data_IF_702870827509
#
_entry.id   IF_702870827509
#
_cell.length_a   1.000
_cell.length_b   1.000
_cell.length_c   1.000
_cell.angle_alpha   90.00
_cell.angle_beta   90.00
_cell.angle_gamma   90.00
#
_symmetry.space_group_name_H-M   'P 1'
#
loop_
_entity.id
_entity.type
_entity.pdbx_description
1 polymer ?
#
# COMPACT_ATOMS: atom_id res chain seq x y z
N UNK A 1 -26.46 22.14 -16.25
CA UNK A 1 -24.92 22.03 -15.90
C UNK A 1 -24.88 22.09 -14.47
N UNK A 2 -24.61 20.37 -13.21
CA UNK A 2 -24.04 21.75 -12.15
C UNK A 2 -22.88 22.10 -12.14
N UNK A 3 -22.99 23.69 -12.00
CA UNK A 3 -21.56 23.89 -11.85
C UNK A 3 -20.86 23.69 -10.26
N UNK A 4 -20.45 23.16 -10.05
CA UNK A 4 -19.35 22.59 -9.49
C UNK A 4 -18.07 24.17 -9.30
N UNK A 5 -18.48 24.81 -7.99
CA UNK A 5 -17.59 25.71 -7.75
C UNK A 5 -16.37 25.39 -7.51
N UNK A 6 -15.26 25.91 -7.95
CA UNK A 6 -13.90 25.81 -8.40
C UNK A 6 -13.53 25.44 -7.33
N UNK A 7 -13.76 26.06 -5.69
CA UNK A 7 -13.00 26.02 -4.50
C UNK A 7 -12.92 24.79 -4.15
N UNK A 8 -14.38 23.58 -4.62
CA UNK A 8 -14.59 22.74 -3.42
C UNK A 8 -13.82 21.75 -4.12
N UNK A 9 -13.79 21.56 -5.52
CA UNK A 9 -12.41 20.33 -6.52
C UNK A 9 -11.44 20.50 -5.81
N UNK A 10 -10.71 21.82 -5.91
CA UNK A 10 -9.48 21.99 -5.12
C UNK A 10 -9.18 21.60 -3.76
N UNK A 11 -10.38 21.17 -2.83
CA UNK A 11 -10.03 21.56 -1.53
C UNK A 11 -10.43 19.97 -1.59
N UNK A 12 -11.53 19.19 -2.00
CA UNK A 12 -11.19 17.63 -2.02
C UNK A 12 -9.73 16.87 -2.68
N UNK A 13 -9.70 17.56 -3.93
CA UNK A 13 -8.41 17.02 -4.59
C UNK A 13 -7.06 17.21 -3.10
N UNK A 14 -7.05 18.12 -2.76
CA UNK A 14 -5.82 18.34 -1.63
C UNK A 14 -5.99 17.25 -0.57
N UNK A 15 -7.57 17.28 0.08
CA UNK A 15 -7.90 16.22 0.98
C UNK A 15 -7.57 15.13 0.61
N UNK A 16 -7.89 14.69 -0.75
CA UNK A 16 -7.84 13.21 -1.00
C UNK A 16 -6.10 12.61 -1.36
N UNK A 17 -5.38 13.89 -1.77
CA UNK A 17 -3.95 13.70 -1.79
C UNK A 17 -3.52 13.28 -0.02
N UNK A 18 -3.86 14.44 0.86
CA UNK A 18 -3.27 14.42 2.25
C UNK A 18 -3.77 12.54 3.04
N UNK A 19 -4.99 12.30 2.64
CA UNK A 19 -5.21 11.09 3.23
C UNK A 19 -4.49 10.22 2.81
N UNK A 20 -4.09 9.83 1.14
CA UNK A 20 -3.38 9.03 0.61
C UNK A 20 -2.05 9.01 0.95
N UNK A 21 -1.37 10.16 1.24
CA UNK A 21 -0.26 10.11 2.15
C UNK A 21 0.14 10.06 3.53
N UNK A 22 -1.21 10.04 4.18
CA UNK A 22 -0.93 9.89 5.42
C UNK A 22 -1.18 8.28 5.58
N UNK A 23 -1.98 7.50 4.73
CA UNK A 23 -1.85 6.28 5.05
C UNK A 23 -0.61 5.34 4.12
N UNK A 24 -0.27 6.27 3.56
CA UNK A 24 1.51 5.41 2.55
C UNK A 24 2.05 5.90 3.84
N UNK A 25 2.61 6.61 4.75
CA UNK A 25 2.92 7.10 5.84
C UNK A 25 3.15 6.41 6.52
N UNK A 26 1.51 5.94 7.13
CA UNK A 26 1.32 4.86 8.13
C UNK A 26 2.00 3.62 7.64
N UNK A 27 1.45 3.28 6.16
CA UNK A 27 2.09 1.16 6.13
C UNK A 27 3.79 1.35 5.62
N UNK A 28 4.84 2.78 5.59
CA UNK A 28 5.82 2.56 5.29
C UNK A 28 6.61 2.94 7.31
N UNK A 29 5.87 3.37 7.89
CA UNK A 29 6.62 3.40 9.45
C UNK A 29 5.66 1.98 10.45
N UNK A 30 5.01 1.34 9.51
CA UNK A 30 4.79 0.15 10.02
C UNK A 30 5.35 -0.99 9.71
N UNK A 31 5.75 -0.85 8.55
CA UNK A 31 6.40 -1.73 7.73
C UNK A 31 8.28 -1.52 8.23
N UNK A 32 8.21 -0.42 8.59
CA UNK A 32 9.74 -0.27 8.81
C UNK A 32 9.92 -0.93 10.41
N UNK A 33 8.70 -0.50 11.18
CA UNK A 33 8.94 -0.71 11.92
C UNK A 33 9.30 -2.66 12.63
N UNK A 34 8.23 -3.47 11.67
CA UNK A 34 7.96 -4.56 11.72
C UNK A 34 9.61 -5.14 11.51
N UNK A 35 10.13 -4.47 10.24
CA UNK A 35 11.74 -4.75 10.08
C UNK A 35 12.13 -4.79 10.50
N UNK A 36 12.57 -3.78 11.71
CA UNK A 36 13.79 -3.41 12.89
C UNK A 36 13.34 -4.37 14.08
N UNK A 37 12.13 -5.04 14.14
CA UNK A 37 12.03 -5.73 15.22
C UNK A 37 12.07 -7.04 14.86
N UNK A 38 12.95 -7.50 13.47
CA UNK A 38 13.30 -8.86 12.88
C UNK A 38 11.59 -9.44 12.45
N UNK A 39 10.88 -8.67 11.86
CA UNK A 39 10.00 -9.19 11.06
C UNK A 39 10.14 -9.21 9.99
N UNK A 40 9.30 -9.60 9.10
CA UNK A 40 9.89 -9.92 7.23
C UNK A 40 9.93 -8.61 6.57
N UNK A 41 10.72 -8.33 5.50
CA UNK A 41 11.00 -6.78 4.94
C UNK A 41 10.74 -6.71 3.72
N UNK A 42 9.29 -7.95 3.70
CA UNK A 42 8.42 -7.95 2.22
C UNK A 42 7.40 -6.59 2.19
N UNK A 43 6.74 -5.98 3.69
CA UNK A 43 6.32 -4.73 3.43
C UNK A 43 7.12 -3.59 3.60
N UNK A 44 7.82 -3.53 3.61
CA UNK A 44 8.98 -2.81 3.35
C UNK A 44 9.45 -2.26 1.64
N UNK A 45 9.62 -3.37 0.94
CA UNK A 45 9.80 -3.33 -0.44
C UNK A 45 8.52 -3.00 -0.89
N UNK A 46 7.18 -3.23 -0.20
CA UNK A 46 6.03 -3.46 -1.04
C UNK A 46 5.68 -1.96 -0.90
N UNK A 47 5.59 -1.26 0.63
CA UNK A 47 5.23 0.23 0.33
C UNK A 47 5.94 1.18 -0.22
N UNK A 48 7.54 0.95 -0.77
CA UNK A 48 8.22 1.47 -1.85
C UNK A 48 7.50 1.63 -2.74
N UNK A 49 7.29 0.30 -3.68
CA UNK A 49 6.93 -0.08 -4.33
C UNK A 49 5.62 0.76 -4.87
N UNK A 50 5.16 0.65 -3.97
CA UNK A 50 3.04 1.09 -3.91
C UNK A 50 3.46 2.68 -3.77
N UNK A 51 4.76 3.15 -3.37
CA UNK A 51 4.76 4.36 -3.16
C UNK A 51 5.36 5.50 -4.66
N UNK A 52 5.89 4.42 -5.50
CA UNK A 52 6.39 4.85 -6.43
C UNK A 52 5.71 4.55 -7.85
N UNK A 53 4.58 3.72 -7.60
CA UNK A 53 3.54 3.38 -8.51
C UNK A 53 2.37 4.81 -7.80
N UNK A 54 1.94 4.83 -6.90
CA UNK A 54 1.34 6.29 -6.72
C UNK A 54 1.64 7.51 -7.43
N UNK A 55 2.84 7.95 -7.40
CA UNK A 55 3.88 9.42 -8.63
C UNK A 55 3.57 8.94 -9.95
N UNK A 56 3.84 8.00 -10.14
CA UNK A 56 3.26 7.29 -11.71
C UNK A 56 1.94 7.56 -12.15
N UNK A 57 1.11 6.57 -11.20
CA UNK A 57 -0.42 6.60 -11.70
C UNK A 57 -0.60 7.76 -11.86
N UNK A 58 -0.78 8.78 -11.45
CA UNK A 58 -1.46 10.33 -11.86
C UNK A 58 -0.96 10.84 -13.01
N UNK A 59 -0.26 10.20 -13.35
CA UNK A 59 0.34 10.73 -14.84
C UNK A 59 0.34 10.25 -16.11
N UNK A 60 -0.43 10.99 -17.15
CA UNK A 60 -0.76 9.91 -18.35
C UNK A 60 0.20 9.57 -19.51
N UNK A 61 1.52 9.84 -19.12
CA UNK A 61 2.23 9.20 -19.98
C UNK A 61 2.53 7.63 -20.00
N UNK A 62 2.66 7.23 -21.17
CA UNK A 62 2.84 5.56 -21.72
C UNK A 62 4.12 5.17 -20.51
N UNK A 63 5.08 5.48 -20.26
CA UNK A 63 6.25 5.33 -19.89
C UNK A 63 5.80 5.41 -18.15
N UNK A 64 5.31 6.43 -17.72
CA UNK A 64 4.70 6.32 -16.29
C UNK A 64 3.38 4.97 -16.32
N UNK A 65 2.70 4.98 -16.96
CA UNK A 65 1.99 3.55 -17.29
C UNK A 65 2.70 2.14 -17.07
N UNK A 66 3.99 2.27 -17.90
CA UNK A 66 5.12 0.87 -17.74
C UNK A 66 5.70 0.95 -16.14
N UNK A 67 5.52 2.03 -15.78
CA UNK A 67 6.54 1.79 -14.18
C UNK A 67 5.39 1.43 -13.20
N UNK A 68 4.18 2.02 -13.75
CA UNK A 68 3.21 1.47 -12.69
C UNK A 68 2.48 0.47 -13.03
N UNK A 69 2.71 -0.53 -14.29
CA UNK A 69 2.07 -2.12 -14.27
C UNK A 69 3.32 -2.86 -13.82
N UNK A 70 5.05 -2.22 -13.89
CA UNK A 70 6.23 -3.06 -13.47
C UNK A 70 6.20 -3.19 -11.80
N UNK A 71 5.78 -2.37 -11.33
CA UNK A 71 5.21 -2.10 -9.49
C UNK A 71 4.24 -3.63 -9.49
N UNK A 72 3.64 -3.76 -10.07
CA UNK A 72 2.86 -5.00 -9.65
C UNK A 72 3.63 -6.22 -10.13
N UNK A 73 4.41 -6.03 -10.87
CA UNK A 73 5.14 -7.71 -11.57
C UNK A 73 6.09 -7.93 -10.38
N UNK A 74 7.30 -7.07 -9.93
CA UNK A 74 7.76 -6.82 -8.91
C UNK A 74 6.89 -7.50 -7.79
N UNK A 75 6.07 -6.69 -6.89
CA UNK A 75 5.20 -7.82 -5.89
C UNK A 75 4.58 -8.94 -6.13
N UNK A 76 4.24 -9.86 -7.24
CA UNK A 76 4.10 -10.71 -8.02
C UNK A 76 5.15 -11.88 -7.43
N UNK A 77 6.59 -11.04 -7.82
CA UNK A 77 7.30 -11.84 -8.19
C UNK A 77 7.80 -11.79 -6.30
N UNK A 78 8.13 -10.83 -5.65
CA UNK A 78 8.26 -11.26 -4.10
C UNK A 78 6.88 -11.73 -3.41
N UNK A 79 5.73 -11.80 -3.99
CA UNK A 79 5.11 -12.91 -2.99
C UNK A 79 5.29 -14.37 -3.56
N UNK A 80 5.68 -14.60 -4.84
CA UNK A 80 6.28 -15.84 -5.40
C UNK A 80 7.58 -16.26 -4.80
N UNK A 81 8.51 -15.02 -4.33
CA UNK A 81 9.55 -15.45 -3.44
C UNK A 81 10.03 -15.98 -2.34
N UNK A 82 8.61 -15.16 -1.45
CA UNK A 82 8.46 -15.41 0.12
C UNK A 82 7.50 -16.91 0.36
N UNK A 83 6.51 -16.53 -0.67
CA UNK A 83 5.68 -17.48 -0.15
C UNK A 83 5.12 -18.97 -1.21
N UNK A 84 5.83 -18.69 -2.30
CA UNK A 84 6.03 -19.96 -3.53
C UNK A 84 4.50 -19.42 -4.21
N UNK A 85 4.43 -20.72 -4.91
CA UNK A 85 2.88 -20.55 -6.04
C UNK A 85 1.59 -20.30 -5.07
N UNK A 86 1.79 -20.82 -3.44
CA UNK A 86 0.50 -20.43 -2.30
C UNK A 86 0.52 -19.34 -2.31
N UNK A 87 0.96 -18.24 -2.44
CA UNK A 87 0.91 -16.93 -1.93
C UNK A 87 -0.43 -16.00 -1.91
N UNK A 88 -1.54 -16.64 -3.38
CA UNK A 88 -2.29 -16.46 -2.71
C UNK A 88 -3.45 -16.51 -1.80
N UNK A 89 -3.32 -17.22 -0.81
CA UNK A 89 -4.12 -17.43 0.56
C UNK A 89 -3.42 -16.83 1.53
N UNK A 90 -2.15 -16.24 1.14
CA UNK A 90 -1.67 -15.40 2.17
C UNK A 90 -2.36 -14.19 2.38
N UNK A 91 -2.41 -13.55 3.67
CA UNK A 91 -2.46 -12.77 4.00
C UNK A 91 -1.89 -10.96 3.22
N UNK A 92 -0.72 -11.15 3.17
CA UNK A 92 0.44 -10.78 2.59
C UNK A 92 -0.21 -9.84 1.15
N UNK A 93 -0.88 -10.88 0.22
CA UNK A 93 -1.44 -10.77 -0.66
C UNK A 93 -2.22 -9.65 -1.33
N UNK A 94 -3.07 -9.26 0.03
CA UNK A 94 -3.35 -7.32 0.22
C UNK A 94 -2.93 -6.48 -0.61
N UNK A 95 -1.74 -6.66 -0.78
CA UNK A 95 -0.38 -5.48 -0.67
C UNK A 95 -1.13 -5.41 -2.51
N UNK A 96 -1.31 -6.61 -3.06
CA UNK A 96 -1.77 -6.42 -4.63
C UNK A 96 -2.99 -6.04 -4.90
N UNK A 97 -3.93 -5.33 -3.95
CA UNK A 97 -5.09 -4.09 -4.12
C UNK A 97 -4.96 -2.97 -4.72
N UNK A 98 -4.11 -2.40 -3.62
CA UNK A 98 -3.86 -1.18 -4.07
C UNK A 98 -2.99 -1.07 -4.98
N UNK A 99 -2.02 -1.59 -5.24
CA UNK A 99 -1.04 -2.22 -6.88
C UNK A 99 -2.08 -2.33 -8.29
N UNK A 100 -3.00 -2.99 -7.52
CA UNK A 100 -4.30 -3.07 -9.06
C UNK A 100 -4.79 -2.02 -9.15
N UNK A 101 -5.26 -1.73 -8.00
CA UNK A 101 -5.87 -0.03 -8.51
C UNK A 101 -4.94 1.23 -8.98
N UNK A 102 -3.92 1.28 -8.12
CA UNK A 102 -2.87 1.92 -8.75
C UNK A 102 -2.51 1.48 -10.96
N UNK A 103 -2.47 0.55 -11.10
CA UNK A 103 -2.45 0.84 -11.96
C UNK A 103 -3.72 0.63 -12.92
N UNK A 104 -4.34 0.25 -12.99
CA UNK A 104 -6.20 0.59 -13.14
C UNK A 104 -6.02 2.15 -13.78
N UNK A 105 -5.20 3.44 -12.91
CA UNK A 105 -5.33 4.30 -12.51
C UNK A 105 -4.91 4.65 -14.71
N UNK A 106 -4.13 4.21 -15.18
CA UNK A 106 -3.27 4.53 -16.16
C UNK A 106 -3.97 3.99 -17.21
N UNK A 107 -5.05 3.20 -16.98
CA UNK A 107 -6.07 2.82 -17.96
C UNK A 107 -7.27 3.71 -18.23
N UNK A 108 -6.84 4.39 -19.55
CA UNK A 108 -7.51 5.65 -20.06
C UNK A 108 -9.32 5.49 -20.12
N UNK A 109 -9.74 4.57 -20.15
CA UNK A 109 -10.78 3.89 -20.15
C UNK A 109 -11.71 3.57 -18.94
N UNK A 110 -11.03 3.87 -17.46
CA UNK A 110 -11.17 4.30 -16.58
C UNK A 110 -11.41 5.49 -15.93
N UNK A 111 -10.25 6.32 -15.85
CA UNK A 111 -9.70 7.30 -15.68
C UNK A 111 -10.70 8.48 -16.64
N UNK A 112 -11.13 8.47 -17.76
CA UNK A 112 -12.18 9.37 -18.22
C UNK A 112 -13.25 9.54 -17.65
N UNK A 113 -14.21 8.72 -17.22
CA UNK A 113 -15.32 8.50 -15.98
C UNK A 113 -15.61 8.70 -14.94
N UNK A 114 -16.36 9.99 -14.56
CA UNK A 114 -16.42 10.47 -13.15
C UNK A 114 -16.68 9.56 -12.42
N UNK A 115 -17.38 8.89 -12.41
CA UNK A 115 -18.01 7.68 -11.47
C UNK A 115 -17.03 6.47 -11.54
N UNK A 116 -16.40 6.20 -12.12
CA UNK A 116 -15.45 5.14 -12.22
C UNK A 116 -13.67 5.29 -11.47
N UNK A 117 -13.38 6.66 -11.77
CA UNK A 117 -12.58 7.79 -10.86
C UNK A 117 -12.96 7.90 -9.86
N UNK A 118 -13.86 8.54 -9.46
CA UNK A 118 -14.35 7.93 -7.75
C UNK A 118 -14.84 6.55 -7.52
N UNK A 119 -14.65 5.47 -7.70
CA UNK A 119 -14.98 4.32 -7.50
C UNK A 119 -13.06 4.01 -7.27
N UNK A 120 -12.53 4.35 -8.03
CA UNK A 120 -11.17 3.92 -8.24
C UNK A 120 -10.47 4.75 -7.05
N UNK A 121 -10.80 6.25 -6.83
CA UNK A 121 -10.24 7.11 -5.27
C UNK A 121 -10.45 5.75 -4.24
N UNK A 122 -11.56 5.99 -3.92
CA UNK A 122 -12.27 5.22 -3.10
C UNK A 122 -11.70 3.75 -2.62
N UNK A 123 -11.75 3.13 -3.69
CA UNK A 123 -10.93 1.36 -3.66
C UNK A 123 -9.75 1.86 -3.06
N UNK A 124 -8.99 2.52 -3.76
CA UNK A 124 -7.61 2.69 -3.06
C UNK A 124 -7.47 3.20 -2.16
N UNK A 125 -8.39 4.11 -1.14
CA UNK A 125 -8.64 4.50 0.06
C UNK A 125 -8.87 2.92 0.98
N UNK A 126 -9.68 2.92 0.31
CA UNK A 126 -9.89 1.19 0.85
C UNK A 126 -9.09 -0.09 1.57
N UNK A 127 -8.31 -0.20 -0.01
CA UNK A 127 -6.92 -1.50 -0.01
C UNK A 127 -5.64 -0.97 0.67
N UNK A 128 -5.30 0.55 1.00
CA UNK A 128 -4.70 1.12 1.48
C UNK A 128 -5.19 0.71 3.08
N UNK A 129 -6.37 0.99 3.64
CA UNK A 129 -6.89 0.55 5.10
C UNK A 129 -6.63 -0.51 5.18
N UNK A 130 -7.02 -1.68 3.99
CA UNK A 130 -6.95 -3.04 4.72
C UNK A 130 -5.70 -3.15 4.52
N UNK A 131 -4.67 -2.91 4.08
CA UNK A 131 -3.15 -3.13 3.98
C UNK A 131 -2.43 -2.60 5.30
N UNK A 132 -3.03 -1.51 5.43
CA UNK A 132 -2.23 -1.00 6.96
C UNK A 132 -3.26 -1.97 8.01
N UNK A 133 -4.57 -2.12 8.17
CA UNK A 133 -4.89 -3.51 8.75
C UNK A 133 -4.18 -4.50 9.14
N UNK A 134 -3.91 -5.20 7.81
CA UNK A 134 -3.40 -6.33 7.77
C UNK A 134 -1.54 -6.14 8.65
N UNK A 135 -1.15 -5.17 7.90
CA UNK A 135 0.07 -4.97 8.74
C UNK A 135 0.39 -4.48 10.21
N UNK A 136 -0.65 -4.10 10.85
CA UNK A 136 -1.07 -3.85 12.28
C UNK A 136 -1.18 -5.38 12.70
N UNK A 137 -2.04 -6.13 11.99
CA UNK A 137 -2.13 -7.22 12.76
C UNK A 137 -1.05 -8.32 12.51
N UNK A 138 0.45 -8.81 11.58
CA UNK A 138 1.00 -9.26 11.24
C UNK A 138 2.24 -8.81 12.47
N UNK A 139 2.17 -7.51 12.63
CA UNK A 139 2.95 -6.87 13.97
C UNK A 139 2.86 -7.01 15.03
N UNK A 140 1.31 -7.08 15.56
CA UNK A 140 0.90 -7.51 16.60
C UNK A 140 1.14 -9.05 17.10
N UNK A 141 0.58 -9.75 16.25
CA UNK A 141 1.22 -10.89 16.31
C UNK A 141 2.89 -11.51 16.30
N UNK A 142 3.66 -10.85 15.83
CA UNK A 142 5.01 -11.46 16.20
C UNK A 142 5.64 -10.17 17.14
N UNK A 143 4.90 -9.25 17.92
CA UNK A 143 5.02 -9.32 19.25
C UNK A 143 4.58 -9.42 20.50
N UNK A 144 3.42 -10.13 20.18
CA UNK A 144 3.16 -11.64 21.22
C UNK A 144 4.20 -12.49 20.69
N UNK A 145 4.23 -13.16 19.97
CA UNK A 145 5.40 -13.99 19.53
C UNK A 145 6.75 -13.93 20.58
N UNK A 146 7.17 -12.20 20.37
CA UNK A 146 8.36 -11.82 21.42
C UNK A 146 7.73 -12.10 23.25
N UNK A 147 6.43 -11.40 23.58
CA UNK A 147 6.02 -11.28 24.39
C UNK A 147 6.17 -12.92 25.42
N UNK A 148 5.71 -13.99 24.29
CA UNK A 148 5.38 -15.69 25.04
C UNK A 148 6.82 -16.13 25.24
N UNK A 149 8.05 -15.73 24.22
CA UNK A 149 9.37 -16.04 24.53
C UNK A 149 9.78 -15.63 26.44
N UNK A 150 9.88 -17.36 26.98
CA UNK A 150 10.10 -16.77 28.87
C UNK A 150 12.23 -16.26 28.75
N UNK A 151 12.31 -15.62 27.56
CA UNK A 151 13.59 -14.72 27.92
C UNK A 151 13.48 -13.08 28.66
N UNK A 152 13.68 -13.19 29.17
CA UNK A 152 13.61 -11.47 30.01
C UNK A 152 13.81 -10.51 28.83
N UNK A 153 14.07 -10.46 27.63
CA UNK A 153 13.97 -10.17 26.48
C UNK A 153 12.63 -9.69 25.93
N UNK A 154 12.22 -8.14 26.17
CA UNK A 154 11.22 -7.46 25.33
C UNK A 154 11.28 -7.40 23.79
N UNK A 155 10.45 -7.92 22.99
CA UNK A 155 10.67 -7.11 21.75
C UNK A 155 11.24 -5.77 21.51
N UNK A 156 10.41 -4.71 22.08
CA UNK A 156 11.56 -3.62 22.33
C UNK A 156 13.24 -3.52 22.13
N UNK A 157 14.09 -4.47 22.78
CA UNK A 157 15.01 -4.38 23.04
C UNK A 157 15.93 -4.74 21.46
N UNK A 158 14.67 -5.62 21.05
CA UNK A 158 15.51 -6.45 19.55
C UNK A 158 15.13 -4.69 18.53
N UNK A 159 14.58 -3.94 18.76
CA UNK A 159 14.17 -2.69 17.76
C UNK A 159 14.92 -1.12 18.33
N UNK A 160 15.54 -1.23 19.50
CA UNK A 160 16.70 -0.20 20.00
C UNK A 160 18.03 -0.86 19.13
N UNK A 161 18.28 -1.83 18.47
CA UNK A 161 19.94 -2.32 18.35
C UNK A 161 19.79 -1.37 16.74
#
# INVERSE_FOLDING_TARGET
MKQIFPFSHILYTKLYSFVLSVLLAYCLFNAIYTFIIGGTGFYLFATFILAFQCNFALRTSLHDRIYTSLGIVLLIIGLLYTHGIHFLNHLKTIVLVPALILTAFGIDNLYRKPNRLSCLKVGLILGLLLLAYIQYYDLVELQNYYDSLHNDETWQQFGAL
#
